data_IF_819936558683
#
_entry.id   IF_819936558683
#
_cell.length_a   1.000
_cell.length_b   1.000
_cell.length_c   1.000
_cell.angle_alpha   90.00
_cell.angle_beta   90.00
_cell.angle_gamma   90.00
#
_symmetry.space_group_name_H-M   'P 1'
#
loop_
_entity.id
_entity.type
_entity.pdbx_description
1 polymer ?
#
# COMPACT_ATOMS: atom_id res chain seq x y z
N UNK A 1 14.63 11.28 -40.78
CA UNK A 1 15.26 10.40 -41.99
C UNK A 1 16.24 11.11 -42.89
N UNK A 2 15.89 12.79 -42.87
CA UNK A 2 17.09 13.08 -43.54
C UNK A 2 18.62 13.40 -43.14
N UNK A 3 18.75 12.90 -42.44
CA UNK A 3 20.43 13.10 -41.44
C UNK A 3 20.83 11.88 -41.01
N UNK A 4 20.46 10.74 -41.78
CA UNK A 4 20.82 9.86 -41.56
C UNK A 4 21.93 9.48 -43.14
N UNK A 5 23.39 9.17 -42.55
CA UNK A 5 24.61 8.85 -43.71
C UNK A 5 24.30 7.82 -44.42
N UNK A 6 25.27 7.32 -45.67
CA UNK A 6 24.37 6.15 -46.31
C UNK A 6 24.92 4.86 -45.51
N UNK A 7 26.02 4.53 -44.88
CA UNK A 7 26.07 3.55 -43.76
C UNK A 7 25.19 3.52 -43.01
N UNK A 8 24.92 4.14 -42.39
CA UNK A 8 23.84 4.12 -40.99
C UNK A 8 22.14 3.79 -41.47
N UNK A 9 21.87 4.09 -42.79
CA UNK A 9 20.58 3.63 -43.54
C UNK A 9 20.72 2.23 -43.87
N UNK A 10 22.43 1.97 -44.50
CA UNK A 10 22.45 0.24 -45.22
C UNK A 10 22.00 -0.05 -43.49
N UNK A 11 23.01 0.18 -42.38
CA UNK A 11 22.89 -0.71 -41.02
C UNK A 11 21.43 -0.57 -40.51
N UNK A 12 20.76 0.23 -40.81
CA UNK A 12 19.54 0.61 -40.65
C UNK A 12 18.07 -0.72 -40.94
N UNK A 13 18.66 -0.82 -42.46
CA UNK A 13 17.48 -1.62 -42.81
C UNK A 13 18.67 -3.30 -42.43
N UNK A 14 19.15 -3.50 -41.66
CA UNK A 14 19.67 -4.53 -41.72
C UNK A 14 19.27 -4.87 -40.32
N UNK A 15 19.68 -4.40 -39.29
CA UNK A 15 19.46 -3.97 -38.18
C UNK A 15 18.42 -3.13 -37.45
N UNK A 16 17.03 -2.80 -37.77
CA UNK A 16 16.10 -1.55 -37.94
C UNK A 16 15.84 -1.65 -36.26
N UNK A 17 15.57 -2.56 -35.75
CA UNK A 17 15.15 -3.14 -34.33
C UNK A 17 16.22 -2.33 -33.52
N UNK A 18 17.86 -2.15 -33.76
CA UNK A 18 18.68 -1.39 -32.95
C UNK A 18 18.71 0.09 -33.35
N UNK A 19 17.88 0.71 -34.31
CA UNK A 19 17.65 2.76 -35.20
C UNK A 19 16.72 2.95 -34.23
N UNK A 20 16.81 3.13 -33.01
CA UNK A 20 16.19 4.34 -32.14
C UNK A 20 16.34 5.35 -32.28
N UNK A 21 15.87 5.87 -33.93
CA UNK A 21 15.71 7.31 -34.59
C UNK A 21 15.70 8.50 -33.52
N UNK A 22 14.95 8.53 -32.21
CA UNK A 22 14.62 9.58 -31.33
C UNK A 22 14.48 8.99 -30.14
N UNK A 23 16.17 9.02 -29.27
CA UNK A 23 16.01 8.58 -27.38
C UNK A 23 14.83 9.98 -27.03
N UNK A 24 13.91 9.67 -26.88
CA UNK A 24 12.74 10.62 -26.02
C UNK A 24 13.28 10.10 -24.55
N UNK A 25 13.96 11.22 -24.11
CA UNK A 25 14.58 11.10 -22.81
C UNK A 25 13.11 11.90 -21.91
N UNK A 26 13.00 11.52 -20.71
CA UNK A 26 11.60 11.82 -19.81
C UNK A 26 12.57 12.43 -18.52
N UNK A 27 12.74 13.64 -17.71
CA UNK A 27 13.37 13.78 -16.61
C UNK A 27 12.15 14.31 -15.50
N UNK A 28 12.43 14.26 -14.83
CA UNK A 28 10.93 14.19 -14.02
C UNK A 28 11.63 15.57 -12.48
N UNK A 29 11.12 16.64 -12.50
CA UNK A 29 11.29 17.80 -11.64
C UNK A 29 10.19 17.37 -10.29
N UNK A 30 9.78 16.62 -9.39
CA UNK A 30 8.97 17.02 -8.79
C UNK A 30 9.12 17.96 -7.59
N UNK A 31 8.78 19.08 -6.99
CA UNK A 31 8.99 19.41 -5.43
C UNK A 31 9.05 18.32 -4.45
N UNK A 32 10.03 18.27 -3.30
CA UNK A 32 9.60 17.40 -1.99
C UNK A 32 8.26 17.12 -1.94
N UNK A 33 7.43 18.88 -2.12
CA UNK A 33 6.09 18.66 -0.90
C UNK A 33 4.70 18.23 -2.13
N UNK A 34 5.41 17.94 -3.27
CA UNK A 34 4.22 17.21 -4.34
C UNK A 34 4.51 15.19 -3.66
N UNK A 35 5.54 15.31 -3.28
CA UNK A 35 6.40 13.44 -2.99
C UNK A 35 5.20 13.06 -1.74
N UNK A 36 4.20 13.58 -1.26
CA UNK A 36 3.60 13.18 0.15
C UNK A 36 2.70 11.78 -0.16
N UNK A 37 3.36 11.01 0.90
CA UNK A 37 2.34 9.98 1.11
C UNK A 37 0.88 10.15 1.64
N UNK A 38 -0.04 9.75 0.96
CA UNK A 38 -1.67 9.68 1.39
C UNK A 38 -2.00 9.78 3.02
N UNK A 39 -2.73 10.38 3.62
CA UNK A 39 -2.73 10.34 5.11
C UNK A 39 -4.05 10.97 5.34
N UNK A 40 -4.74 9.80 6.48
CA UNK A 40 -6.16 10.29 6.75
C UNK A 40 -6.52 12.10 7.24
N UNK A 41 -7.23 12.57 7.04
CA UNK A 41 -7.29 14.02 7.30
C UNK A 41 -7.72 13.81 9.11
N UNK A 42 -7.34 15.14 9.66
CA UNK A 42 -7.34 15.62 10.99
C UNK A 42 -8.91 14.95 11.47
N UNK A 43 -9.17 14.14 12.45
CA UNK A 43 -10.35 14.04 12.91
C UNK A 43 -10.72 15.44 13.47
N UNK A 44 -12.40 15.36 13.21
CA UNK A 44 -12.95 16.38 14.36
C UNK A 44 -13.40 15.80 15.65
N UNK A 45 -13.56 14.11 15.66
CA UNK A 45 -13.71 13.26 16.93
C UNK A 45 -12.27 12.99 17.96
N UNK A 46 -11.62 13.67 18.95
CA UNK A 46 -11.01 13.18 20.10
C UNK A 46 -11.23 11.84 20.44
N UNK A 47 -9.72 10.67 20.45
CA UNK A 47 -10.20 9.89 20.17
C UNK A 47 -9.60 9.21 21.74
N UNK A 48 -9.23 10.29 22.95
CA UNK A 48 -8.72 10.40 23.55
C UNK A 48 -10.06 10.65 24.87
N UNK A 49 -10.91 11.54 24.09
CA UNK A 49 -12.19 12.29 25.38
C UNK A 49 -13.42 11.32 24.85
N UNK A 50 -13.24 9.93 24.20
CA UNK A 50 -14.48 9.54 23.67
C UNK A 50 -15.09 8.78 24.92
N UNK A 51 -16.94 9.02 24.61
CA UNK A 51 -17.43 8.89 26.34
C UNK A 51 -17.90 7.67 26.27
N UNK A 52 -17.23 7.01 25.39
CA UNK A 52 -17.45 5.05 25.49
C UNK A 52 -15.81 4.88 26.11
N UNK A 53 -15.93 3.40 26.21
CA UNK A 53 -14.32 3.15 26.83
C UNK A 53 -13.42 2.59 25.33
N UNK A 54 -12.25 2.58 25.31
CA UNK A 54 -11.28 2.43 24.54
C UNK A 54 -11.72 0.77 24.01
N UNK A 55 -12.40 -0.28 24.46
CA UNK A 55 -12.96 -1.43 24.39
C UNK A 55 -14.43 -1.37 23.54
N UNK A 56 -14.75 -0.66 23.83
CA UNK A 56 -15.93 -0.30 22.36
C UNK A 56 -15.26 0.41 21.31
N UNK A 57 -14.58 1.29 21.14
CA UNK A 57 -13.55 1.65 20.06
C UNK A 57 -12.78 0.43 19.39
N UNK A 58 -12.10 -0.36 20.40
CA UNK A 58 -11.69 -1.73 19.65
C UNK A 58 -12.86 -2.80 19.03
N UNK A 59 -13.88 -2.99 19.46
CA UNK A 59 -15.04 -3.64 19.30
C UNK A 59 -15.49 -3.26 17.73
N UNK A 60 -15.45 -2.17 17.69
CA UNK A 60 -15.93 -1.20 16.30
C UNK A 60 -15.20 -1.88 15.56
N UNK A 61 -13.46 -1.74 15.81
CA UNK A 61 -12.45 -1.10 14.69
C UNK A 61 -12.43 -3.50 14.14
N UNK A 62 -12.91 -4.04 15.54
CA UNK A 62 -12.43 -5.03 15.02
C UNK A 62 -13.65 -5.99 13.93
N UNK A 63 -15.18 -5.58 14.29
CA UNK A 63 -15.89 -5.92 13.41
C UNK A 63 -15.83 -5.33 12.23
N UNK A 64 -15.46 -3.76 12.15
CA UNK A 64 -15.30 -3.03 10.57
C UNK A 64 -14.17 -3.15 9.66
N UNK A 65 -13.25 -3.78 9.87
CA UNK A 65 -12.17 -3.71 9.92
C UNK A 65 -11.30 -5.12 9.99
N UNK A 66 -11.51 -6.09 10.73
CA UNK A 66 -10.32 -7.22 11.17
C UNK A 66 -11.57 -7.86 10.51
N UNK A 67 -12.88 -7.89 10.77
CA UNK A 67 -14.10 -9.07 10.16
C UNK A 67 -14.71 -8.37 8.75
N UNK A 68 -14.11 -7.20 8.17
CA UNK A 68 -14.41 -6.50 7.04
C UNK A 68 -16.20 -6.61 7.00
N UNK A 69 -16.59 -6.15 8.28
CA UNK A 69 -18.09 -5.85 7.81
C UNK A 69 -18.57 -4.14 7.67
N UNK A 70 -19.44 -4.42 7.02
CA UNK A 70 -19.93 -2.62 6.84
C UNK A 70 -20.56 -2.12 7.90
N UNK A 71 -20.40 -0.59 7.84
CA UNK A 71 -20.59 0.09 9.08
C UNK A 71 -22.03 -0.17 9.99
N UNK A 72 -23.05 -0.50 8.57
CA UNK A 72 -24.06 -0.67 8.98
C UNK A 72 -24.09 -1.90 9.72
N UNK A 73 -23.82 -3.02 9.41
CA UNK A 73 -23.57 -4.53 10.04
C UNK A 73 -22.74 -4.00 11.43
N UNK A 74 -21.80 -3.47 11.26
CA UNK A 74 -20.75 -3.23 12.63
C UNK A 74 -22.30 -2.80 13.39
N UNK A 75 -22.38 -1.64 12.89
CA UNK A 75 -23.77 -0.77 13.82
C UNK A 75 -24.62 -2.01 14.89
N UNK A 76 -25.53 -3.23 13.79
CA UNK A 76 -26.49 -3.74 13.97
C UNK A 76 -25.72 -5.18 14.98
N UNK A 77 -24.60 -5.09 15.05
CA UNK A 77 -23.53 -6.18 15.53
C UNK A 77 -23.27 -5.86 17.23
N UNK A 78 -23.03 -4.33 17.24
CA UNK A 78 -23.13 -3.79 18.65
C UNK A 78 -24.12 -3.60 19.36
N UNK A 79 -25.35 -3.27 18.47
CA UNK A 79 -26.59 -3.60 19.06
C UNK A 79 -27.46 -5.02 19.80
N UNK A 80 -27.25 -5.62 18.91
CA UNK A 80 -27.95 -6.61 19.13
C UNK A 80 -27.12 -8.17 19.81
N UNK A 81 -25.81 -8.12 19.78
CA UNK A 81 -24.78 -8.73 20.14
C UNK A 81 -24.33 -8.59 21.68
N UNK A 82 -24.14 -7.22 21.70
CA UNK A 82 -23.11 -6.26 22.74
C UNK A 82 -24.64 -5.37 23.74
N UNK A 83 -25.41 -5.24 23.01
CA UNK A 83 -26.59 -4.32 23.91
C UNK A 83 -25.93 -2.56 23.70
N UNK A 84 -25.45 -2.77 22.65
CA UNK A 84 -24.37 -1.00 22.89
C UNK A 84 -25.01 -0.42 21.62
N UNK A 85 -25.89 0.48 22.13
CA UNK A 85 -26.49 1.27 20.68
C UNK A 85 -25.23 2.37 20.17
N UNK A 86 -24.90 2.05 18.58
CA UNK A 86 -23.98 3.15 17.83
C UNK A 86 -24.67 2.78 16.63
N UNK A 87 -24.75 4.38 16.45
CA UNK A 87 -25.25 4.50 14.85
C UNK A 87 -23.94 3.68 14.27
N UNK A 88 -24.20 3.64 12.91
CA UNK A 88 -23.17 3.40 11.53
C UNK A 88 -22.29 4.87 11.26
N UNK A 89 -22.79 5.58 10.92
CA UNK A 89 -21.92 7.17 11.37
C UNK A 89 -21.38 7.71 12.24
N UNK A 90 -21.23 6.67 13.66
CA UNK A 90 -20.41 6.74 15.01
C UNK A 90 -19.47 5.86 14.49
N UNK A 91 -19.26 4.73 14.18
CA UNK A 91 -18.36 4.19 12.69
C UNK A 91 -17.75 4.10 12.59
N UNK A 92 -18.09 4.78 11.68
CA UNK A 92 -17.48 5.49 10.72
C UNK A 92 -16.29 6.61 11.05
N UNK A 93 -16.94 7.17 12.28
CA UNK A 93 -16.09 8.88 12.84
C UNK A 93 -15.24 7.89 13.31
N UNK A 94 -15.69 7.38 14.21
CA UNK A 94 -14.51 6.61 14.78
C UNK A 94 -13.71 5.53 14.32
N UNK A 95 -13.73 5.17 13.00
CA UNK A 95 -12.79 4.39 11.95
C UNK A 95 -11.82 5.39 11.01
N UNK A 96 -12.38 6.97 10.76
CA UNK A 96 -11.65 7.45 10.46
C UNK A 96 -10.98 8.14 11.18
N UNK A 97 -11.28 8.47 12.69
CA UNK A 97 -10.38 9.13 13.50
C UNK A 97 -9.37 8.13 13.90
N UNK A 98 -9.46 6.71 14.07
CA UNK A 98 -8.32 5.38 14.13
C UNK A 98 -7.54 5.41 13.44
N UNK A 99 -7.64 5.82 12.26
CA UNK A 99 -6.78 5.88 10.96
C UNK A 99 -6.18 6.64 10.99
N UNK A 100 -6.13 8.49 11.39
CA UNK A 100 -5.47 9.20 11.70
C UNK A 100 -4.31 8.39 12.49
N UNK A 101 -4.24 8.51 13.76
CA UNK A 101 -3.32 7.73 14.83
C UNK A 101 -2.25 6.29 14.24
N UNK A 102 -3.46 5.92 13.51
CA UNK A 102 -3.14 4.19 12.84
C UNK A 102 -2.18 4.90 11.75
N UNK A 103 -2.20 5.89 11.19
CA UNK A 103 -1.00 6.21 10.11
C UNK A 103 0.16 6.33 10.87
N UNK A 104 0.32 7.39 11.71
CA UNK A 104 1.35 7.98 12.14
C UNK A 104 2.11 6.77 12.71
N UNK A 105 0.97 5.50 13.52
CA UNK A 105 1.51 4.52 14.24
C UNK A 105 2.30 3.29 13.24
N UNK A 106 1.74 2.89 11.81
CA UNK A 106 1.99 2.20 11.00
C UNK A 106 3.74 3.11 10.24
N UNK A 107 3.83 4.39 10.36
CA UNK A 107 4.87 4.53 9.58
C UNK A 107 6.03 4.49 10.85
N UNK A 108 5.63 4.95 11.91
CA UNK A 108 6.85 4.76 13.06
C UNK A 108 7.27 3.08 13.09
N UNK A 109 5.76 2.24 13.16
CA UNK A 109 6.58 1.13 13.74
C UNK A 109 6.89 0.07 12.36
N UNK A 110 6.72 1.16 10.96
CA UNK A 110 7.03 -0.28 9.86
C UNK A 110 8.48 -0.74 10.01
N UNK A 111 8.76 -2.09 9.39
CA UNK A 111 9.98 -2.77 9.91
C UNK A 111 10.53 -2.23 8.27
N UNK A 112 12.05 -3.20 8.38
CA UNK A 112 12.94 -2.77 7.31
C UNK A 112 12.11 -3.48 5.88
N UNK A 113 12.63 -2.91 5.29
CA UNK A 113 12.28 -4.01 3.63
C UNK A 113 13.04 -4.77 3.40
N UNK A 114 12.58 -5.96 3.18
CA UNK A 114 13.32 -7.33 2.09
C UNK A 114 14.22 -7.04 0.98
N UNK A 115 15.34 -7.60 0.44
CA UNK A 115 15.65 -7.57 -0.33
C UNK A 115 14.93 -7.48 -1.67
N UNK A 116 13.54 -8.05 -1.50
CA UNK A 116 12.73 -7.79 -2.75
C UNK A 116 11.20 -7.67 -2.27
N UNK A 117 10.09 -6.64 -3.09
CA UNK A 117 9.41 -6.02 -2.62
C UNK A 117 8.29 -6.35 -4.21
N UNK A 118 7.14 -6.69 -3.94
CA UNK A 118 5.93 -6.44 -5.08
C UNK A 118 5.40 -5.29 -4.87
N UNK A 119 4.82 -4.72 -6.21
CA UNK A 119 3.87 -3.91 -5.86
C UNK A 119 3.27 -3.65 -7.19
N UNK A 120 1.60 -3.37 -7.00
CA UNK A 120 0.95 -3.25 -7.59
C UNK A 120 -0.10 -2.36 -7.52
N UNK A 121 -1.25 -1.93 -8.09
CA UNK A 121 -2.21 -0.97 -8.11
C UNK A 121 -3.86 -1.53 -8.14
N UNK A 122 -4.46 -1.52 -6.35
CA UNK A 122 -5.52 -2.08 -6.61
C UNK A 122 -6.53 -0.82 -6.91
N UNK A 123 -8.17 -1.14 -7.66
CA UNK A 123 -8.55 -0.38 -8.38
C UNK A 123 -9.69 -0.15 -6.78
N UNK A 124 -9.81 1.22 -6.23
CA UNK A 124 -11.19 1.79 -5.58
C UNK A 124 -12.04 2.44 -6.37
N UNK A 125 -13.05 2.80 -5.40
CA UNK A 125 -14.07 3.54 -6.34
C UNK A 125 -14.20 4.65 -5.39
N UNK A 126 -14.13 6.27 -5.32
CA UNK A 126 -14.10 7.51 -4.87
C UNK A 126 -15.72 8.15 -5.10
N UNK A 127 -16.44 8.36 -4.67
CA UNK A 127 -17.42 9.42 -5.74
C UNK A 127 -17.70 8.51 -6.76
N UNK A 128 -17.90 7.52 -7.03
CA UNK A 128 -18.29 7.53 -8.58
C UNK A 128 -17.31 6.77 -9.24
N UNK A 129 -16.13 7.53 -8.98
CA UNK A 129 -14.59 7.58 -10.34
C UNK A 129 -13.80 6.46 -9.76
N UNK A 130 -13.33 6.58 -10.65
CA UNK A 130 -12.24 4.99 -10.56
C UNK A 130 -10.78 5.94 -9.60
N UNK A 131 -10.46 5.56 -9.05
CA UNK A 131 -9.12 5.96 -7.98
C UNK A 131 -7.93 4.52 -7.81
N UNK A 132 -7.40 4.70 -7.42
CA UNK A 132 -6.22 3.41 -7.37
C UNK A 132 -5.21 3.64 -5.87
N UNK A 133 -5.05 2.29 -5.21
CA UNK A 133 -4.23 2.29 -3.97
C UNK A 133 -2.77 1.50 -4.25
N UNK A 134 -1.84 2.14 -4.70
CA UNK A 134 -0.79 1.65 -5.11
C UNK A 134 0.32 0.80 -3.50
N UNK A 135 -0.34 -0.68 -3.43
CA UNK A 135 0.65 -1.08 -2.42
C UNK A 135 2.00 -1.71 -2.73
N UNK A 136 2.89 -1.85 -1.84
CA UNK A 136 4.39 -2.62 -1.80
C UNK A 136 4.26 -3.54 -0.70
N UNK A 137 4.24 -4.70 -1.10
CA UNK A 137 4.67 -5.68 0.06
C UNK A 137 6.27 -6.20 0.10
N UNK A 138 6.91 -6.45 1.16
CA UNK A 138 8.12 -7.35 1.29
C UNK A 138 7.86 -8.86 0.86
N UNK A 139 8.74 -9.49 0.36
CA UNK A 139 8.80 -11.22 0.44
C UNK A 139 8.89 -11.66 0.88
N UNK A 140 9.27 -11.56 1.78
CA UNK A 140 9.45 -12.85 3.25
C UNK A 140 9.10 -12.49 4.39
N UNK A 141 8.88 -11.27 4.63
CA UNK A 141 8.30 -10.80 6.32
C UNK A 141 6.69 -10.53 5.76
N UNK A 142 6.68 -10.46 4.63
CA UNK A 142 5.03 -10.37 4.02
C UNK A 142 4.27 -8.83 4.48
N UNK A 143 5.25 -7.94 5.17
CA UNK A 143 4.58 -6.48 5.55
C UNK A 143 4.24 -5.74 4.18
N UNK A 144 3.04 -4.97 4.57
CA UNK A 144 2.93 -3.87 3.53
C UNK A 144 3.87 -2.95 4.00
N UNK A 145 4.85 -2.66 3.09
CA UNK A 145 5.56 -1.58 3.13
C UNK A 145 5.41 0.27 2.65
N UNK A 146 4.13 0.07 1.43
CA UNK A 146 3.22 1.59 1.27
C UNK A 146 2.16 1.25 1.04
N UNK A 147 1.31 2.10 0.51
CA UNK A 147 -0.09 1.84 0.93
C UNK A 147 -0.94 3.27 0.29
N UNK A 148 -0.10 3.93 -0.84
CA UNK A 148 -0.43 5.40 -1.41
C UNK A 148 -1.82 4.95 -2.25
N UNK A 149 -2.95 5.86 -1.46
CA UNK A 149 -4.25 6.38 -2.35
C UNK A 149 -3.96 7.37 -3.15
N UNK A 150 -4.66 7.37 -4.55
CA UNK A 150 -4.43 8.04 -5.96
C UNK A 150 -5.71 8.15 -6.43
N UNK A 151 -6.15 9.37 -7.70
CA UNK A 151 -7.14 9.37 -8.50
C UNK A 151 -6.80 9.20 -9.90
N UNK A 152 -5.24 8.71 -10.19
CA UNK A 152 -4.43 8.48 -11.34
C UNK A 152 -3.95 7.41 -10.92
N UNK A 153 -3.03 6.44 -11.81
CA UNK A 153 -1.80 5.60 -12.35
C UNK A 153 -0.64 6.16 -12.91
N UNK A 154 -0.30 7.55 -12.67
CA UNK A 154 0.68 7.75 -13.46
C UNK A 154 2.09 7.83 -12.72
N UNK A 155 3.07 8.47 -12.71
CA UNK A 155 4.31 8.39 -12.65
C UNK A 155 4.54 8.71 -11.26
N UNK A 156 3.96 10.29 -10.91
CA UNK A 156 4.13 10.90 -9.38
C UNK A 156 3.38 9.88 -8.62
N UNK A 157 2.26 9.20 -8.44
CA UNK A 157 1.57 8.00 -7.30
C UNK A 157 2.95 7.40 -7.24
N UNK A 158 3.18 6.94 -8.22
CA UNK A 158 4.40 4.92 -8.20
C UNK A 158 5.72 5.81 -7.35
N UNK A 159 6.17 6.99 -7.90
CA UNK A 159 7.21 7.46 -6.96
C UNK A 159 6.91 7.22 -5.73
N UNK A 160 5.28 8.22 -5.07
CA UNK A 160 5.56 8.40 -4.01
C UNK A 160 5.50 6.95 -3.32
N UNK A 161 4.36 5.96 -3.77
CA UNK A 161 4.53 4.46 -3.28
C UNK A 161 6.33 4.02 -3.21
N UNK A 162 6.68 3.57 -3.96
CA UNK A 162 7.93 3.35 -3.84
C UNK A 162 8.96 4.08 -3.08
N UNK A 163 8.49 5.39 -2.98
CA UNK A 163 9.73 6.29 -2.28
C UNK A 163 9.60 5.64 -0.68
N UNK A 164 7.91 5.64 -0.41
CA UNK A 164 7.85 5.04 0.84
C UNK A 164 8.25 3.42 0.69
N UNK A 165 7.69 2.61 0.33
CA UNK A 165 8.39 1.78 0.48
C UNK A 165 10.00 1.02 0.76
N UNK A 166 10.69 1.92 0.03
CA UNK A 166 12.16 1.63 0.30
C UNK A 166 12.58 2.25 1.54
N UNK A 167 11.64 3.53 2.00
CA UNK A 167 12.25 4.04 2.99
C UNK A 167 12.94 3.62 4.42
N UNK A 168 12.57 2.38 4.67
CA UNK A 168 13.08 1.36 5.83
C UNK A 168 14.28 0.82 5.51
N UNK A 169 14.72 0.80 4.02
CA UNK A 169 16.27 0.18 3.60
C UNK A 169 17.80 0.61 4.26
N UNK A 170 18.08 -0.70 4.44
CA UNK A 170 19.28 -0.12 5.37
C UNK A 170 20.46 0.08 4.11
N UNK A 171 20.86 0.88 4.79
CA UNK A 171 22.35 1.78 4.11
C UNK A 171 23.51 0.52 3.60
N UNK A 172 23.51 0.45 1.74
CA UNK A 172 23.96 -0.43 1.19
C UNK A 172 23.14 -1.54 0.87
N UNK A 173 21.98 -1.55 1.00
CA UNK A 173 21.22 -2.77 0.91
C UNK A 173 20.48 -2.61 -0.85
N UNK A 174 20.81 -3.78 -0.84
CA UNK A 174 20.60 -4.04 -3.01
C UNK A 174 19.00 -4.26 -2.59
N UNK A 175 18.17 -3.21 -3.05
CA UNK A 175 16.09 -3.32 -3.42
C UNK A 175 16.32 -4.02 -4.78
N UNK A 176 15.20 -5.01 -5.28
CA UNK A 176 14.62 -5.22 -6.09
C UNK A 176 12.80 -5.28 -6.23
N UNK A 177 12.38 -3.93 -6.95
CA UNK A 177 11.05 -4.12 -6.96
C UNK A 177 10.23 -4.82 -8.03
N UNK A 178 9.94 -5.68 -7.62
CA UNK A 178 8.79 -6.67 -8.95
C UNK A 178 7.77 -5.73 -9.04
N UNK A 179 7.18 -5.30 -10.29
CA UNK A 179 6.00 -4.71 -10.57
C UNK A 179 5.07 -5.01 -11.84
N UNK A 180 3.97 -4.89 -12.15
CA UNK A 180 3.13 -5.23 -13.58
C UNK A 180 3.77 -4.04 -14.80
N UNK A 181 3.45 -4.30 -15.76
CA UNK A 181 3.56 -3.75 -16.76
C UNK A 181 3.40 -2.20 -16.90
N UNK A 182 3.04 -1.63 -15.99
CA UNK A 182 3.03 -0.49 -15.91
C UNK A 182 4.00 0.73 -15.84
N UNK A 183 3.93 1.52 -17.22
CA UNK A 183 4.97 2.56 -17.75
C UNK A 183 5.52 3.43 -16.49
N UNK A 184 4.62 3.82 -15.65
CA UNK A 184 5.24 4.45 -14.49
C UNK A 184 5.83 4.20 -13.46
N UNK A 185 5.98 2.89 -13.59
CA UNK A 185 7.44 2.33 -12.73
C UNK A 185 8.63 2.31 -12.91
N UNK A 186 8.83 2.21 -14.38
CA UNK A 186 10.56 2.12 -14.72
C UNK A 186 10.36 3.69 -14.42
N UNK A 187 9.51 4.65 -14.93
CA UNK A 187 9.65 5.87 -15.04
C UNK A 187 10.42 6.28 -13.29
N UNK A 188 9.92 5.82 -12.17
CA UNK A 188 9.62 6.36 -11.00
C UNK A 188 11.08 5.71 -10.43
N UNK A 189 11.27 4.54 -10.87
CA UNK A 189 12.68 3.70 -10.67
C UNK A 189 13.90 4.86 -10.98
N UNK A 190 13.79 5.08 -12.58
CA UNK A 190 14.65 6.13 -12.75
C UNK A 190 14.95 7.46 -11.85
N UNK A 191 13.67 8.06 -11.53
CA UNK A 191 13.86 9.34 -10.77
C UNK A 191 14.05 9.00 -8.87
N UNK A 192 13.84 7.76 -8.37
CA UNK A 192 14.09 6.99 -7.53
C UNK A 192 15.98 7.26 -7.78
N UNK A 193 16.62 6.66 -8.38
CA UNK A 193 17.91 6.28 -8.60
C UNK A 193 18.55 7.56 -8.99
N UNK A 194 18.01 8.41 -9.17
CA UNK A 194 18.54 9.54 -10.11
C UNK A 194 19.27 10.55 -8.54
N UNK A 195 18.23 10.44 -7.63
CA UNK A 195 17.87 11.23 -6.05
C UNK A 195 19.04 10.23 -4.94
N UNK A 196 19.08 8.98 -5.51
CA UNK A 196 20.11 8.06 -4.36
C UNK A 196 21.95 8.07 -4.64
N UNK A 197 22.44 9.06 -4.03
CA UNK A 197 23.92 9.09 -4.51
C UNK A 197 24.66 8.09 -3.90
N UNK A 198 24.57 7.85 -2.30
CA UNK A 198 25.25 7.07 -1.82
C UNK A 198 24.97 5.55 -1.55
N UNK A 199 23.27 5.36 -1.51
CA UNK A 199 22.92 3.82 -1.82
C UNK A 199 23.01 3.35 -2.59
N UNK A 200 22.74 1.62 -3.10
CA UNK A 200 23.01 0.88 -4.53
C UNK A 200 21.29 1.58 -4.48
N UNK A 201 21.81 1.39 -6.54
CA UNK A 201 20.22 1.89 -7.15
C UNK A 201 19.16 0.56 -7.09
N UNK A 202 18.07 1.04 -7.06
CA UNK A 202 16.74 0.29 -6.88
C UNK A 202 16.77 -0.43 -8.08
N UNK A 203 16.70 -1.60 -8.50
CA UNK A 203 16.63 -2.43 -9.25
C UNK A 203 14.69 -2.89 -9.39
N UNK A 204 14.34 -2.93 -11.25
CA UNK A 204 13.12 -2.72 -11.43
C UNK A 204 13.00 -4.20 -12.39
N UNK A 205 12.15 -4.80 -11.69
CA UNK A 205 11.68 -6.19 -12.90
C UNK A 205 10.18 -6.20 -12.90
N UNK A 206 9.90 -6.34 -14.27
CA UNK A 206 8.60 -6.29 -14.36
C UNK A 206 8.33 -7.71 -15.17
N UNK A 207 6.98 -8.27 -14.33
CA UNK A 207 6.45 -9.35 -14.74
C UNK A 207 5.19 -9.16 -15.59
N UNK A 208 5.71 -9.43 -16.76
CA UNK A 208 4.18 -8.83 -17.61
C UNK A 208 3.04 -10.29 -17.82
N UNK A 209 2.17 -10.31 -18.14
CA UNK A 209 1.45 -11.71 -18.89
C UNK A 209 1.17 -12.94 -17.98
N UNK A 210 0.54 -13.74 -18.66
CA UNK A 210 0.21 -14.94 -17.76
C UNK A 210 1.17 -16.15 -18.08
N UNK A 211 1.95 -15.95 -19.40
CA UNK A 211 2.94 -16.98 -19.87
C UNK A 211 4.29 -16.87 -19.63
N UNK A 212 5.09 -17.89 -19.04
CA UNK A 212 6.53 -17.38 -18.77
C UNK A 212 7.17 -17.37 -20.26
N UNK A 213 7.49 -16.46 -20.79
CA UNK A 213 8.17 -16.16 -22.25
C UNK A 213 9.39 -16.23 -22.07
N UNK A 214 9.92 -15.85 -21.23
CA UNK A 214 11.34 -15.95 -20.49
C UNK A 214 11.97 -16.44 -18.45
N UNK A 215 13.25 -16.63 -18.82
CA UNK A 215 13.65 -16.86 -17.75
C UNK A 215 13.33 -16.23 -16.44
N UNK A 216 13.39 -15.15 -16.71
CA UNK A 216 13.48 -14.03 -15.36
C UNK A 216 11.90 -13.80 -15.21
N UNK A 217 11.14 -13.82 -15.82
CA UNK A 217 9.60 -13.76 -15.51
C UNK A 217 9.61 -15.17 -14.78
N UNK A 218 10.08 -16.49 -14.82
CA UNK A 218 9.63 -17.71 -14.11
C UNK A 218 10.15 -17.36 -12.74
N UNK A 219 11.46 -16.49 -12.52
CA UNK A 219 12.05 -16.36 -11.39
C UNK A 219 11.11 -15.29 -10.37
N UNK A 220 10.61 -14.59 -11.14
CA UNK A 220 10.20 -13.33 -10.61
C UNK A 220 8.44 -13.62 -10.26
N UNK A 221 7.59 -14.10 -10.89
CA UNK A 221 6.39 -14.84 -10.85
C UNK A 221 5.79 -15.35 -9.73
N UNK A 222 6.77 -15.71 -8.54
CA UNK A 222 5.73 -15.70 -7.32
C UNK A 222 5.66 -14.22 -6.31
N UNK A 223 6.44 -13.08 -7.04
CA UNK A 223 5.85 -11.87 -6.38
C UNK A 223 4.53 -11.25 -6.61
N UNK A 224 4.65 -12.02 -8.15
CA UNK A 224 3.66 -11.24 -8.84
C UNK A 224 1.93 -11.81 -8.00
N UNK A 225 2.36 -13.03 -8.06
CA UNK A 225 1.52 -13.73 -7.14
C UNK A 225 0.93 -13.42 -5.69
N UNK A 226 2.00 -13.11 -5.22
CA UNK A 226 2.35 -12.43 -3.79
C UNK A 226 1.40 -11.19 -3.49
N UNK A 227 1.42 -10.12 -4.55
CA UNK A 227 1.18 -9.05 -4.30
C UNK A 227 -0.92 -8.87 -5.42
N UNK A 228 -1.27 -10.24 -5.76
CA UNK A 228 -2.13 -10.58 -6.46
C UNK A 228 -3.06 -11.06 -5.25
N UNK A 229 -2.49 -11.46 -4.43
CA UNK A 229 -3.04 -12.48 -3.29
C UNK A 229 -3.34 -11.21 -2.04
N UNK A 230 -2.33 -10.09 -2.14
CA UNK A 230 -2.72 -8.89 -1.22
C UNK A 230 -3.80 -8.28 -1.51
N UNK A 231 -3.77 -7.96 -2.94
CA UNK A 231 -4.78 -7.00 -3.72
C UNK A 231 -6.13 -7.68 -3.54
N UNK A 232 -6.33 -9.33 -3.34
CA UNK A 232 -7.89 -10.01 -2.89
C UNK A 232 -8.20 -9.65 -2.21
N UNK A 233 -7.26 -9.91 -0.96
CA UNK A 233 -7.61 -9.89 0.70
C UNK A 233 -7.89 -8.08 0.47
N UNK A 234 -7.71 -7.24 0.10
CA UNK A 234 -7.86 -5.92 0.03
C UNK A 234 -9.56 -5.75 -0.45
N UNK A 235 -9.61 -6.48 -1.56
CA UNK A 235 -10.58 -5.97 -2.58
C UNK A 235 -11.94 -6.34 -1.68
N UNK A 236 -11.60 -7.63 -0.87
CA UNK A 236 -12.08 -7.84 0.48
C UNK A 236 -12.96 -7.28 0.97
N UNK A 237 -12.27 -6.32 1.96
CA UNK A 237 -12.13 -5.30 2.34
C UNK A 237 -13.23 -4.33 2.01
N UNK A 238 -13.07 -3.91 1.03
CA UNK A 238 -13.11 -2.63 0.45
C UNK A 238 -14.93 -2.94 -0.60
N UNK A 239 -15.33 -4.24 -0.55
CA UNK A 239 -16.28 -4.74 -1.22
C UNK A 239 -17.54 -4.41 -0.32
N UNK A 240 -17.56 -4.35 1.04
CA UNK A 240 -18.68 -4.11 1.62
C UNK A 240 -18.76 -2.70 1.50
N UNK A 241 -18.30 -1.71 1.51
CA UNK A 241 -18.43 -0.28 1.31
C UNK A 241 -19.18 0.33 -0.18
N UNK A 242 -18.82 -0.41 -1.27
CA UNK A 242 -20.04 -0.27 -2.64
C UNK A 242 -19.08 0.81 -3.22
N UNK A 243 -18.03 1.41 -2.69
CA UNK A 243 -17.20 2.64 -3.09
C UNK A 243 -17.39 4.04 -1.96
N UNK A 244 -16.53 4.52 -2.06
CA UNK A 244 -16.57 5.44 -1.00
C UNK A 244 -17.07 6.84 -1.10
N UNK A 245 -17.68 7.33 -0.27
CA UNK A 245 -18.22 8.84 0.03
C UNK A 245 -17.47 10.07 -0.25
N UNK A 246 -16.23 9.72 -0.14
CA UNK A 246 -15.25 10.94 0.28
C UNK A 246 -13.70 10.48 0.36
N UNK A 247 -12.65 11.01 -0.52
CA UNK A 247 -11.84 10.51 -0.89
C UNK A 247 -10.94 10.03 1.06
N UNK A 248 -11.06 11.23 2.00
CA UNK A 248 -10.57 10.65 3.51
C UNK A 248 -11.23 9.28 3.75
N UNK A 249 -12.71 8.84 3.27
CA UNK A 249 -12.96 7.50 3.82
C UNK A 249 -12.47 6.26 3.21
N UNK A 250 -11.69 6.73 2.21
CA UNK A 250 -11.08 5.64 1.22
C UNK A 250 -9.40 5.65 2.09
N UNK A 251 -9.09 6.35 1.90
CA UNK A 251 -7.63 6.72 2.72
C UNK A 251 -7.79 5.87 4.05
N UNK A 252 -8.90 6.21 5.09
CA UNK A 252 -9.10 5.93 6.62
C UNK A 252 -9.16 4.18 6.18
N UNK A 253 -9.95 3.37 5.43
CA UNK A 253 -10.23 2.32 5.19
C UNK A 253 -8.65 1.82 4.62
N UNK A 254 -7.57 2.11 3.73
CA UNK A 254 -6.54 2.08 3.38
C UNK A 254 -5.49 1.55 4.73
N UNK A 255 -5.85 2.90 5.54
CA UNK A 255 -5.21 2.82 6.41
C UNK A 255 -5.37 1.68 7.52
N UNK A 256 -6.49 2.02 8.09
CA UNK A 256 -6.33 0.55 8.94
C UNK A 256 -6.70 -0.85 8.74
N UNK A 257 -6.59 -0.80 7.12
CA UNK A 257 -6.35 -2.42 6.47
C UNK A 257 -4.95 -2.88 6.82
N UNK A 258 -4.16 -1.92 6.48
CA UNK A 258 -2.53 -2.06 6.78
C UNK A 258 -2.36 -2.27 8.15
N UNK A 259 -2.92 -1.30 8.98
CA UNK A 259 -2.26 -1.75 10.00
C UNK A 259 -3.13 -2.91 11.20
N UNK A 260 -4.06 -3.79 10.20
CA UNK A 260 -4.56 -4.83 10.71
C UNK A 260 -4.08 -5.82 10.21
N UNK A 261 -3.70 -5.31 8.98
CA UNK A 261 -2.83 -6.49 8.03
C UNK A 261 -1.37 -6.76 8.61
N UNK A 262 -0.55 -5.81 9.13
CA UNK A 262 1.13 -5.72 9.62
C UNK A 262 1.08 -6.91 11.12
N UNK A 263 -0.28 -5.86 11.80
CA UNK A 263 0.23 -6.17 13.45
C UNK A 263 -0.90 -6.92 13.48
N UNK A 264 -2.08 -7.21 12.94
CA UNK A 264 -2.99 -8.12 13.51
C UNK A 264 -3.57 -9.24 13.15
N UNK A 265 -3.77 -9.55 11.69
CA UNK A 265 -3.66 -10.60 11.17
C UNK A 265 -2.50 -11.79 11.31
N UNK A 266 -2.46 -12.94 11.85
CA UNK A 266 -2.20 -14.32 11.72
C UNK A 266 -1.83 -14.63 10.11
N UNK A 267 -0.48 -14.97 9.64
CA UNK A 267 -0.31 -15.38 8.28
C UNK A 267 0.20 -16.85 9.04
N UNK A 268 -0.73 -17.89 7.32
CA UNK A 268 0.16 -19.27 7.80
C UNK A 268 1.23 -19.22 7.30
N UNK A 269 1.48 -18.54 6.24
CA UNK A 269 2.94 -18.36 5.74
C UNK A 269 4.21 -17.96 6.59
N UNK A 270 4.19 -17.69 7.72
CA UNK A 270 4.65 -16.84 9.04
C UNK A 270 4.23 -17.95 10.21
N UNK A 271 3.48 -19.09 10.28
CA UNK A 271 3.43 -19.72 11.15
C UNK A 271 2.32 -19.18 12.28
N UNK A 272 1.58 -18.60 11.75
CA UNK A 272 0.34 -18.33 11.95
C UNK A 272 1.31 -16.60 13.15
N UNK A 273 1.77 -16.20 12.42
CA UNK A 273 2.27 -15.02 13.12
C UNK A 273 2.19 -13.49 12.83
N UNK A 274 1.60 -12.83 13.00
CA UNK A 274 1.67 -11.39 12.17
C UNK A 274 3.06 -11.05 11.36
N UNK A 275 2.85 -10.20 10.35
CA UNK A 275 4.12 -9.38 9.51
C UNK A 275 5.01 -9.22 11.01
N UNK A 276 4.26 -7.88 11.07
CA UNK A 276 5.48 -6.91 12.26
C UNK A 276 4.60 -7.50 13.15
N UNK A 277 5.74 -8.01 14.50
CA UNK A 277 5.61 -8.50 15.69
C UNK A 277 6.30 -7.27 16.72
N UNK A 278 4.82 -6.77 17.50
CA UNK A 278 5.37 -5.64 18.95
C UNK A 278 5.30 -6.28 19.53
N UNK A 279 6.31 -6.46 20.59
CA UNK A 279 6.68 -6.87 22.55
C UNK A 279 5.12 -6.10 23.08
N UNK A 280 4.94 -5.03 22.73
CA UNK A 280 3.63 -4.59 23.74
C UNK A 280 2.34 -4.90 23.13
N UNK A 281 2.00 -5.73 22.34
CA UNK A 281 0.85 -6.45 21.74
C UNK A 281 1.17 -8.15 22.16
N UNK A 282 2.28 -8.55 22.62
CA UNK A 282 2.27 -9.96 22.95
C UNK A 282 1.36 -10.19 24.31
N UNK A 283 0.65 -11.22 25.17
CA UNK A 283 0.27 -11.45 25.93
C UNK A 283 -0.97 -10.92 25.61
N UNK A 284 -1.89 -10.74 24.77
CA UNK A 284 -2.73 -9.55 24.44
C UNK A 284 -3.84 -10.47 23.67
N UNK A 285 -4.64 -11.27 23.71
CA UNK A 285 -5.40 -12.20 23.70
C UNK A 285 -6.89 -11.56 22.63
N UNK A 286 -7.26 -10.92 22.52
CA UNK A 286 -8.13 -10.16 22.08
C UNK A 286 -7.91 -9.37 20.63
N UNK A 287 -8.69 -9.27 19.63
CA UNK A 287 -8.32 -8.48 19.17
C UNK A 287 -8.87 -6.80 19.20
N UNK A 288 -9.55 -6.82 19.90
CA UNK A 288 -10.47 -5.82 19.95
C UNK A 288 -9.32 -4.86 21.25
N UNK A 289 -8.47 -5.91 22.25
CA UNK A 289 -7.61 -5.24 23.43
C UNK A 289 -6.45 -4.56 22.21
N UNK A 290 -5.99 -5.60 21.26
CA UNK A 290 -5.00 -5.32 20.41
C UNK A 290 -5.22 -3.89 19.89
N UNK A 291 -6.31 -3.70 19.18
CA UNK A 291 -6.79 -2.66 18.52
C UNK A 291 -6.59 -0.92 19.50
N UNK A 292 -6.91 -1.48 20.73
CA UNK A 292 -7.20 -0.69 21.89
C UNK A 292 -5.26 -0.04 22.25
N UNK A 293 -4.67 -1.36 22.34
CA UNK A 293 -3.30 -0.59 22.63
C UNK A 293 -2.72 -0.15 21.28
N UNK A 294 -2.64 -0.67 19.65
CA UNK A 294 -2.60 -0.17 19.01
C UNK A 294 -2.67 1.32 19.09
N UNK A 295 -3.71 1.84 19.28
CA UNK A 295 -4.32 3.42 19.38
C UNK A 295 -3.54 4.07 20.73
N UNK A 296 -3.13 3.54 21.75
CA UNK A 296 -2.65 4.15 22.76
C UNK A 296 -1.01 4.08 23.00
N UNK A 297 -0.34 3.23 21.87
CA UNK A 297 0.74 3.30 21.34
C UNK A 297 1.27 4.82 20.23
N UNK A 298 0.10 4.85 19.59
CA UNK A 298 -0.65 5.91 18.57
C UNK A 298 -0.82 7.33 18.72
N UNK A 299 -1.33 7.76 20.16
CA UNK A 299 -1.72 8.59 20.65
C UNK A 299 -0.49 9.67 21.34
#
# INVERSE_FOLDING_TARGET
MRKLNDAEKALMKKRSSQFKLCYQYREYHYAPEKLIHSSPEKPHVDITKIHNSPDILGLILTFYVSFASSARKTALIMRSVFNINVSYQTVLNYAAAAAFYCNSFNLKYKGSIDNISAGDEAYIKIMGKHHYAFFFISSESLEITAYHAADNRETLPAIIAMKEAVRTAHPGQTIILVTDGNPSYPAGIHFLNAHRELDPSVQHRKVIGLQNLDSESETYRPFKQLIERLNRTFKYHVKPSHGFNSRNGAVALVTLFVTHYNFLRSHMSLNYRVPIELPELEGISTIQGKWAKVLSLAA
#
